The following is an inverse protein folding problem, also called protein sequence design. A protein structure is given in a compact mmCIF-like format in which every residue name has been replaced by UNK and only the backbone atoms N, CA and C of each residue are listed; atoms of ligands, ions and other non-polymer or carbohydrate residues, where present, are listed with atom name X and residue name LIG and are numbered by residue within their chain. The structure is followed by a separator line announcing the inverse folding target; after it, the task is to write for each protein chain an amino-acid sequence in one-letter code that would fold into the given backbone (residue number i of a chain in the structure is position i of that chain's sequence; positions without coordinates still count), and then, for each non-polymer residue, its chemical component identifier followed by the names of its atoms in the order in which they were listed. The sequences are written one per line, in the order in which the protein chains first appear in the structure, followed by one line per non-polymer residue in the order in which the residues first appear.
data_IF_063561518468
#
_entry.id   IF_063561518468
#
_cell.length_a   1.000
_cell.length_b   1.000
_cell.length_c   1.000
_cell.angle_alpha   90.00
_cell.angle_beta   90.00
_cell.angle_gamma   90.00
#
_symmetry.space_group_name_H-M   'P 1'
#
loop_
_entity.id
_entity.type
_entity.pdbx_description
1 polymer ?
#
# COMPACT_ATOMS: atom_id res chain seq x y z
N UNK A 1 -7.74 5.81 -12.33
CA UNK A 1 -7.61 6.05 -10.74
C UNK A 1 -5.82 6.49 -10.58
N UNK A 2 -6.33 6.98 -9.33
CA UNK A 2 -4.65 7.97 -8.93
C UNK A 2 -4.89 7.28 -7.36
N UNK A 3 -3.36 6.92 -7.36
CA UNK A 3 -2.59 6.45 -6.16
C UNK A 3 -1.70 6.85 -5.42
N UNK A 4 -1.80 7.19 -3.90
CA UNK A 4 -0.92 8.37 -3.61
C UNK A 4 -0.69 7.29 -2.19
N UNK A 5 0.51 7.29 -1.89
CA UNK A 5 1.22 6.45 -1.05
C UNK A 5 2.35 7.11 -0.24
N UNK A 6 1.82 7.02 0.90
CA UNK A 6 3.18 7.55 2.02
C UNK A 6 3.24 6.26 3.42
N UNK A 7 4.06 6.70 4.20
CA UNK A 7 4.64 5.95 5.34
C UNK A 7 4.61 6.93 6.47
N UNK A 8 4.51 6.06 7.33
CA UNK A 8 4.36 7.09 9.02
C UNK A 8 5.06 6.38 10.13
N UNK A 9 6.21 6.94 10.89
CA UNK A 9 6.77 6.06 11.73
C UNK A 9 8.21 5.83 11.06
N UNK A 10 9.19 4.78 12.08
CA UNK A 10 9.79 4.47 12.05
C UNK A 10 9.97 2.68 12.17
N UNK A 11 10.63 2.31 10.96
CA UNK A 11 10.56 0.82 10.82
C UNK A 11 11.90 0.20 11.62
N UNK A 12 12.84 0.86 11.92
CA UNK A 12 13.83 0.78 12.93
C UNK A 12 13.34 0.13 14.14
N UNK A 13 13.75 -1.51 14.64
CA UNK A 13 13.52 -1.99 15.80
C UNK A 13 13.28 -1.66 17.33
N UNK A 14 12.75 -1.59 17.92
CA UNK A 14 12.63 -0.90 19.21
C UNK A 14 12.28 -1.67 20.75
N UNK A 15 12.40 -1.60 21.65
CA UNK A 15 12.07 -2.25 22.67
C UNK A 15 10.61 -1.40 23.31
N UNK A 16 10.13 -0.27 22.27
CA UNK A 16 8.74 0.65 22.84
C UNK A 16 7.41 -1.08 22.23
N UNK A 17 7.11 -1.50 23.01
CA UNK A 17 5.54 -2.39 22.32
C UNK A 17 4.61 -1.87 21.28
N UNK A 18 4.40 -0.26 21.80
CA UNK A 18 3.64 0.72 21.38
C UNK A 18 4.22 1.47 20.12
N UNK A 19 5.36 0.43 19.33
CA UNK A 19 5.76 1.50 17.92
C UNK A 19 5.37 1.58 16.95
N UNK A 20 4.19 1.79 16.91
CA UNK A 20 3.43 1.45 15.10
C UNK A 20 4.11 2.09 14.08
N UNK A 21 4.57 1.34 13.30
CA UNK A 21 4.69 1.98 11.74
C UNK A 21 3.67 1.31 10.94
N UNK A 22 3.09 2.53 9.97
CA UNK A 22 2.24 2.41 9.03
C UNK A 22 2.62 3.13 7.80
N UNK A 23 2.02 2.15 6.66
CA UNK A 23 2.25 2.35 5.09
C UNK A 23 0.50 2.30 4.98
N UNK A 24 0.58 3.65 4.26
CA UNK A 24 -0.79 3.79 3.45
C UNK A 24 -0.84 4.29 2.11
N UNK A 25 -2.25 4.14 1.36
CA UNK A 25 -2.66 4.39 -0.14
C UNK A 25 -4.11 4.87 0.47
N UNK A 26 -4.00 5.99 -0.92
CA UNK A 26 -5.35 6.84 -1.34
C UNK A 26 -5.85 6.74 -2.50
N UNK A 27 -6.58 6.14 -2.78
CA UNK A 27 -7.28 5.45 -4.10
C UNK A 27 -7.97 7.20 -4.40
N UNK A 28 -7.97 7.79 -5.38
CA UNK A 28 -9.13 8.68 -5.97
C UNK A 28 -9.26 8.31 -7.21
N UNK A 29 -10.86 8.76 -7.58
CA UNK A 29 -10.80 8.36 -9.10
C UNK A 29 -10.59 9.82 -9.32
N UNK A 30 -10.59 9.72 -11.17
CA UNK A 30 -10.19 11.24 -11.82
C UNK A 30 -11.06 12.06 -11.55
N UNK A 31 -12.21 11.77 -11.79
CA UNK A 31 -13.75 12.77 -12.04
C UNK A 31 -13.86 13.40 -10.50
N UNK A 32 -12.58 12.93 -9.44
CA UNK A 32 -12.79 13.34 -7.88
C UNK A 32 -11.98 14.03 -7.17
N UNK A 33 -10.84 14.27 -8.33
CA UNK A 33 -9.17 15.12 -8.04
C UNK A 33 -9.53 16.26 -7.80
N UNK A 34 -10.10 17.30 -8.43
CA UNK A 34 -10.13 18.50 -8.15
C UNK A 34 -11.42 18.97 -6.81
N UNK A 35 -12.27 17.90 -6.33
CA UNK A 35 -12.61 18.33 -5.28
C UNK A 35 -12.22 17.35 -4.01
N UNK A 36 -11.74 16.41 -4.07
CA UNK A 36 -10.69 15.87 -3.28
C UNK A 36 -9.89 16.90 -2.92
N UNK A 37 -8.71 17.53 -3.75
CA UNK A 37 -7.89 19.35 -3.63
C UNK A 37 -8.39 19.79 -2.39
N UNK A 38 -10.07 20.25 -3.47
CA UNK A 38 -10.60 21.40 -2.53
C UNK A 38 -11.13 21.05 -1.44
N UNK A 39 -10.95 19.89 -0.95
CA UNK A 39 -11.05 19.51 0.40
C UNK A 39 -10.20 19.20 1.31
N UNK A 40 -9.27 19.20 0.81
CA UNK A 40 -7.74 19.53 1.31
C UNK A 40 -7.34 21.03 1.88
N UNK A 41 -7.74 21.84 0.53
CA UNK A 41 -7.27 23.29 0.67
C UNK A 41 -8.00 23.78 1.98
N UNK A 42 -9.22 23.07 2.06
CA UNK A 42 -10.15 24.01 2.65
C UNK A 42 -10.11 22.96 4.31
N UNK A 43 -9.75 22.26 4.52
CA UNK A 43 -8.95 21.49 5.75
C UNK A 43 -7.57 22.09 6.15
N UNK A 44 -6.59 23.01 5.20
CA UNK A 44 -5.37 23.72 5.74
C UNK A 44 -5.93 24.96 6.20
N UNK A 45 -7.15 26.10 5.01
CA UNK A 45 -7.55 27.04 6.01
C UNK A 45 -8.33 26.73 6.95
N UNK A 46 -9.10 25.91 6.93
CA UNK A 46 -9.84 25.68 8.73
C UNK A 46 -8.62 25.42 9.74
N UNK A 47 -7.78 25.40 9.44
CA UNK A 47 -6.24 25.57 10.28
C UNK A 47 -5.32 26.52 10.14
N UNK A 48 -5.85 27.59 9.99
CA UNK A 48 -4.70 28.67 9.51
C UNK A 48 -3.51 28.71 9.34
N UNK A 49 -3.65 27.50 7.72
CA UNK A 49 -2.77 27.98 6.88
C UNK A 49 -2.70 27.96 5.39
N UNK A 50 -2.07 28.59 4.70
CA UNK A 50 -2.16 28.64 3.07
C UNK A 50 -2.67 27.90 2.44
N UNK A 51 -3.65 27.79 1.15
CA UNK A 51 -3.78 26.37 0.61
C UNK A 51 -2.57 25.90 0.07
N UNK A 52 -1.43 26.60 -0.08
CA UNK A 52 -0.04 26.24 -1.03
C UNK A 52 1.02 25.34 0.44
N UNK A 53 0.68 25.62 1.52
CA UNK A 53 1.58 25.06 2.09
C UNK A 53 1.33 23.46 3.00
N UNK A 54 2.20 23.04 2.97
CA UNK A 54 2.40 21.65 3.24
C UNK A 54 1.55 21.82 4.97
N UNK A 55 0.92 20.97 4.95
CA UNK A 55 0.12 20.64 6.75
C UNK A 55 0.11 19.56 6.96
N UNK A 56 0.97 18.93 8.30
CA UNK A 56 1.21 17.80 9.24
C UNK A 56 0.51 17.88 9.72
N UNK A 57 -0.18 16.18 10.27
CA UNK A 57 -1.59 16.42 11.24
C UNK A 57 -0.93 16.72 12.85
N UNK A 58 0.30 16.59 12.96
CA UNK A 58 1.03 17.01 14.30
C UNK A 58 0.71 18.40 14.45
N UNK A 59 0.32 19.42 14.01
CA UNK A 59 0.41 20.58 13.63
C UNK A 59 -1.22 21.23 13.90
N UNK A 60 -1.88 20.55 13.68
CA UNK A 60 -3.47 20.27 13.64
C UNK A 60 -4.19 20.49 14.77
N UNK A 61 -4.55 21.97 15.07
CA UNK A 61 -5.04 22.69 16.32
C UNK A 61 -6.34 21.80 17.21
N UNK A 62 -7.02 21.78 16.33
CA UNK A 62 -8.35 21.20 16.32
C UNK A 62 -8.59 19.62 15.62
N UNK A 63 -9.04 18.28 16.09
CA UNK A 63 -9.12 16.97 15.20
C UNK A 63 -10.59 16.94 14.83
N UNK A 64 -11.31 18.48 15.38
CA UNK A 64 -12.69 18.07 13.97
C UNK A 64 -12.14 17.99 13.06
N UNK A 65 -11.23 19.28 12.70
CA UNK A 65 -11.13 19.53 11.63
C UNK A 65 -10.84 18.43 10.74
N UNK A 66 -9.52 17.07 11.35
CA UNK A 66 -9.24 15.91 10.72
C UNK A 66 -10.78 15.35 10.48
N UNK A 67 -11.47 15.54 11.17
CA UNK A 67 -12.62 14.48 11.03
C UNK A 67 -13.56 14.99 9.95
N UNK A 68 -13.54 16.16 9.70
CA UNK A 68 -14.41 16.82 8.56
C UNK A 68 -13.58 16.38 7.44
N UNK A 69 -12.23 16.87 7.27
CA UNK A 69 -11.82 16.21 5.76
C UNK A 69 -12.35 14.56 5.92
N UNK A 70 -11.55 13.87 6.97
CA UNK A 70 -11.72 12.06 6.78
C UNK A 70 -13.14 12.22 6.16
N UNK A 71 -14.52 12.95 6.20
CA UNK A 71 -15.92 12.56 6.18
C UNK A 71 -16.07 13.35 4.49
N UNK A 72 -15.52 14.17 3.97
CA UNK A 72 -15.44 14.89 2.92
C UNK A 72 -14.68 13.43 1.71
N UNK A 73 -13.59 13.17 2.50
CA UNK A 73 -13.36 12.34 1.15
C UNK A 73 -14.11 11.16 1.05
N UNK A 74 -14.50 10.85 2.06
CA UNK A 74 -15.76 9.63 2.13
C UNK A 74 -16.78 10.02 1.43
N UNK A 75 -16.95 11.05 1.39
CA UNK A 75 -18.24 11.53 0.23
C UNK A 75 -17.92 11.21 -1.07
N UNK A 76 -16.79 12.16 -0.88
CA UNK A 76 -16.33 11.74 -2.57
C UNK A 76 -15.84 10.52 -3.42
N UNK A 77 -16.62 9.41 -2.17
CA UNK A 77 -16.01 7.66 -2.68
C UNK A 77 -14.70 7.75 -2.59
N UNK A 78 -13.65 8.55 -1.94
CA UNK A 78 -12.37 8.34 -2.11
C UNK A 78 -11.57 7.00 -0.92
N UNK A 79 -10.87 6.27 -1.37
CA UNK A 79 -10.85 5.01 0.08
C UNK A 79 -9.24 5.15 -0.20
N UNK A 80 -9.41 4.32 1.72
CA UNK A 80 -7.78 4.71 1.92
C UNK A 80 -7.50 2.79 1.89
N UNK A 81 -5.98 2.60 1.57
CA UNK A 81 -5.72 1.12 2.37
C UNK A 81 -4.57 1.25 3.13
N UNK A 82 -4.68 0.70 4.34
CA UNK A 82 -3.18 0.82 5.16
C UNK A 82 -2.79 -0.42 5.59
N UNK A 83 -1.29 -0.57 5.53
CA UNK A 83 -0.57 -1.92 6.54
C UNK A 83 0.19 -1.01 7.41
N UNK A 84 -0.09 -1.75 8.67
CA UNK A 84 0.55 -1.15 9.78
C UNK A 84 1.46 -2.87 10.42
N UNK A 85 2.80 -1.79 10.96
CA UNK A 85 3.72 -3.18 11.54
C UNK A 85 3.75 -2.81 13.26
N UNK A 86 4.47 -3.07 14.11
CA UNK A 86 4.75 -2.99 15.02
C UNK A 86 6.63 -3.07 14.83
N UNK A 87 6.65 -2.26 15.26
CA UNK A 87 8.59 -2.08 14.84
C UNK A 87 9.24 -2.80 15.90
N UNK A 88 8.49 -2.81 16.90
CA UNK A 88 9.03 -4.35 18.63
C UNK A 88 8.91 -5.48 17.61
N UNK A 89 7.96 -6.12 17.23
CA UNK A 89 7.92 -7.48 16.33
C UNK A 89 8.68 -7.99 15.07
N UNK A 90 9.52 -6.77 14.84
CA UNK A 90 10.69 -7.00 13.71
C UNK A 90 11.79 -7.06 14.27
N UNK A 91 12.64 -7.74 15.20
CA UNK A 91 13.81 -7.65 15.35
C UNK A 91 15.00 -7.52 14.35
N UNK A 92 15.68 -7.09 14.81
CA UNK A 92 17.19 -7.36 13.72
C UNK A 92 17.19 -9.08 13.71
N UNK A 93 17.20 -10.04 14.16
CA UNK A 93 17.46 -11.67 13.83
C UNK A 93 15.96 -12.21 12.67
N UNK A 94 14.82 -11.80 13.21
CA UNK A 94 14.12 -11.72 12.05
C UNK A 94 13.54 -11.35 11.18
N UNK A 95 14.37 -10.08 10.62
CA UNK A 95 14.58 -9.15 9.74
C UNK A 95 15.60 -9.75 8.97
N UNK A 96 16.56 -9.75 9.59
CA UNK A 96 18.04 -10.91 8.85
C UNK A 96 17.33 -12.56 7.85
N UNK A 97 16.70 -12.94 9.10
CA UNK A 97 16.21 -14.40 8.73
C UNK A 97 15.52 -14.51 7.68
N UNK A 98 14.45 -13.16 7.42
CA UNK A 98 13.55 -13.35 6.33
C UNK A 98 14.18 -12.63 4.83
N UNK A 99 15.08 -11.67 5.06
CA UNK A 99 15.68 -10.99 3.99
C UNK A 99 16.58 -12.51 3.67
N UNK A 100 17.47 -12.99 4.52
CA UNK A 100 18.02 -14.15 3.80
C UNK A 100 17.30 -14.99 3.17
N UNK A 101 16.46 -15.56 3.24
CA UNK A 101 15.22 -16.55 3.37
C UNK A 101 14.40 -15.98 1.74
N UNK A 102 14.37 -14.70 1.45
CA UNK A 102 13.83 -14.14 0.29
C UNK A 102 15.11 -13.98 -0.82
N UNK A 103 16.07 -13.47 -0.34
CA UNK A 103 17.66 -13.61 -1.22
C UNK A 103 17.64 -15.14 -1.96
N UNK A 104 17.47 -15.75 -0.90
CA UNK A 104 18.02 -17.47 -1.34
C UNK A 104 16.81 -17.95 -1.85
N UNK A 105 15.58 -17.13 -2.09
CA UNK A 105 14.19 -17.57 -2.76
C UNK A 105 14.34 -17.00 -4.02
N UNK A 106 15.64 -15.79 -4.62
CA UNK A 106 15.38 -15.61 -5.79
C UNK A 106 16.21 -16.32 -6.24
N UNK A 107 17.59 -17.07 -6.10
CA UNK A 107 18.57 -17.60 -6.70
C UNK A 107 18.17 -19.31 -6.22
N UNK A 108 17.31 -19.52 -5.77
CA UNK A 108 16.60 -21.22 -5.64
C UNK A 108 16.86 -22.16 -7.18
N UNK A 109 16.61 -21.19 -7.89
CA UNK A 109 16.13 -21.88 -9.37
C UNK A 109 17.35 -21.29 -10.68
N UNK A 110 18.48 -20.81 -10.13
CA UNK A 110 19.27 -20.10 -11.19
C UNK A 110 19.89 -21.57 -11.86
N UNK A 111 19.84 -22.36 -11.72
CA UNK A 111 21.23 -23.04 -12.45
C UNK A 111 19.92 -23.74 -13.53
N UNK A 112 18.87 -23.73 -13.49
CA UNK A 112 17.64 -23.98 -14.67
C UNK A 112 17.31 -22.70 -15.41
N UNK A 113 18.19 -21.52 -15.56
CA UNK A 113 17.87 -20.49 -16.41
C UNK A 113 19.05 -20.76 -17.48
N UNK A 114 18.20 -20.34 -18.62
CA UNK A 114 19.24 -20.30 -20.09
C UNK A 114 20.09 -19.49 -20.04
N UNK A 115 19.82 -18.23 -20.24
CA UNK A 115 20.23 -16.91 -20.79
C UNK A 115 21.06 -16.37 -19.11
N UNK A 116 22.54 -16.45 -19.68
CA UNK A 116 23.54 -15.94 -18.56
C UNK A 116 23.05 -14.17 -17.99
N UNK A 117 22.25 -13.50 -18.95
CA UNK A 117 22.01 -11.56 -18.67
C UNK A 117 21.20 -12.26 -17.39
N UNK A 118 20.16 -12.70 -17.64
CA UNK A 118 19.09 -13.24 -16.62
C UNK A 118 19.81 -13.33 -15.00
N UNK A 119 21.02 -14.49 -15.27
CA UNK A 119 21.65 -15.33 -14.19
C UNK A 119 22.27 -13.78 -13.35
N UNK A 120 22.63 -13.52 -13.88
CA UNK A 120 23.22 -11.51 -13.58
C UNK A 120 22.13 -10.97 -12.89
N UNK A 121 21.64 -10.51 -13.70
CA UNK A 121 20.19 -9.90 -13.16
C UNK A 121 19.89 -10.30 -11.75
N UNK A 122 19.60 -11.70 -11.40
CA UNK A 122 18.83 -12.46 -10.18
C UNK A 122 19.73 -12.36 -9.19
N UNK A 123 21.25 -12.67 -10.18
CA UNK A 123 22.10 -12.38 -8.85
C UNK A 123 22.30 -11.34 -7.97
N UNK A 124 22.13 -10.14 -8.93
CA UNK A 124 22.18 -8.61 -8.89
C UNK A 124 21.38 -8.40 -7.75
N UNK A 125 19.96 -8.78 -7.75
CA UNK A 125 18.52 -8.45 -7.32
C UNK A 125 18.73 -9.38 -5.79
N UNK A 126 19.37 -10.01 -5.51
CA UNK A 126 19.81 -11.13 -4.55
C UNK A 126 20.73 -10.47 -3.60
N UNK A 127 21.56 -9.64 -3.96
CA UNK A 127 22.49 -8.73 -3.29
C UNK A 127 22.04 -7.70 -2.87
N UNK A 128 21.06 -7.00 -3.83
CA UNK A 128 20.58 -5.80 -3.63
C UNK A 128 19.85 -6.06 -2.18
N UNK A 129 19.02 -6.88 -2.48
CA UNK A 129 18.67 -7.31 -1.30
C UNK A 129 18.96 -7.87 0.32
N UNK A 130 19.96 -7.94 0.19
CA UNK A 130 21.15 -8.70 1.27
C UNK A 130 21.81 -7.36 1.80
N UNK A 131 21.96 -6.34 0.57
CA UNK A 131 23.06 -4.71 1.33
C UNK A 131 21.74 -4.36 1.90
N UNK A 132 20.15 -4.14 1.91
CA UNK A 132 19.38 -3.41 2.40
C UNK A 132 19.60 -3.31 4.28
N UNK A 133 19.34 -2.47 4.58
CA UNK A 133 19.21 -2.10 6.33
C UNK A 133 17.89 -2.85 6.31
N UNK A 134 18.00 -2.97 7.69
CA UNK A 134 16.54 -4.08 7.94
C UNK A 134 15.50 -3.41 8.30
N UNK A 135 15.84 -1.40 8.56
CA UNK A 135 14.47 -0.79 8.50
C UNK A 135 13.91 -0.65 6.97
N UNK A 136 14.75 -0.61 5.80
CA UNK A 136 14.92 -0.24 4.52
C UNK A 136 14.39 -1.64 4.00
N UNK A 137 14.05 -2.81 4.40
CA UNK A 137 13.79 -4.27 4.45
C UNK A 137 12.62 -4.26 4.41
N UNK A 138 12.16 -4.25 6.28
CA UNK A 138 11.20 -4.26 6.27
C UNK A 138 9.99 -3.14 5.62
N UNK A 139 10.42 -1.56 5.27
CA UNK A 139 9.75 -0.63 4.34
C UNK A 139 9.06 -1.37 3.62
N UNK A 140 10.31 -1.81 2.84
CA UNK A 140 10.20 -2.19 1.58
C UNK A 140 8.88 -3.29 0.85
N UNK A 141 9.24 -4.16 2.03
CA UNK A 141 8.30 -5.75 2.16
C UNK A 141 6.61 -5.21 2.31
N UNK A 142 6.65 -4.12 3.27
CA UNK A 142 5.19 -3.48 3.28
C UNK A 142 4.83 -2.59 2.70
N UNK A 143 4.77 -1.95 1.75
CA UNK A 143 4.94 -1.14 0.96
C UNK A 143 4.46 -1.59 -0.81
N UNK A 144 5.45 -3.13 -0.80
CA UNK A 144 4.62 -4.32 -1.75
C UNK A 144 3.15 -4.97 -1.18
N UNK A 145 3.58 -5.07 -0.09
CA UNK A 145 2.30 -5.96 0.18
C UNK A 145 0.73 -4.84 0.46
N UNK A 146 1.23 -3.48 0.22
CA UNK A 146 0.42 -2.70 0.25
C UNK A 146 -0.26 -2.17 -1.35
N UNK A 147 1.02 -2.82 -2.22
CA UNK A 147 0.56 -2.31 -3.35
C UNK A 147 -0.10 -3.19 -3.84
N UNK A 148 -0.03 -4.49 -3.60
CA UNK A 148 -0.61 -6.09 -4.31
C UNK A 148 -2.08 -5.84 -3.49
N UNK A 149 -2.18 -5.36 -2.02
CA UNK A 149 -3.37 -5.21 -1.50
C UNK A 149 -4.13 -3.71 -2.13
N UNK A 150 -3.90 -2.84 -2.74
CA UNK A 150 -4.79 -1.57 -3.41
C UNK A 150 -5.00 -2.41 -4.96
N UNK A 151 -4.52 -2.74 -5.23
CA UNK A 151 -5.04 -3.69 -6.86
C UNK A 151 -5.66 -4.54 -6.54
N UNK A 152 -5.63 -5.65 -5.50
CA UNK A 152 -6.68 -6.71 -5.47
C UNK A 152 -8.33 -6.21 -4.97
N UNK A 153 -8.18 -4.81 -3.86
CA UNK A 153 -9.46 -4.38 -3.55
C UNK A 153 -9.76 -3.56 -4.16
N UNK A 154 -9.30 -2.49 -5.03
CA UNK A 154 -9.53 -1.26 -5.33
C UNK A 154 -10.49 -2.01 -6.86
N UNK A 155 -9.46 -2.68 -7.66
CA UNK A 155 -10.18 -3.08 -8.85
C UNK A 155 -11.92 -3.70 -8.78
N UNK A 156 -12.01 -4.70 -7.61
CA UNK A 156 -12.75 -5.48 -7.10
C UNK A 156 -13.94 -4.08 -6.43
N UNK A 157 -13.92 -3.32 -5.96
CA UNK A 157 -14.30 -2.09 -5.68
C UNK A 157 -14.65 -0.96 -6.69
N UNK A 158 -13.87 -0.68 -7.43
CA UNK A 158 -14.04 0.51 -8.10
C UNK A 158 -14.66 -0.18 -9.83
N UNK A 159 -14.40 -1.49 -10.20
CA UNK A 159 -15.39 -2.12 -11.47
C UNK A 159 -17.02 -1.94 -11.13
N UNK A 160 -17.26 -1.36 -10.19
CA UNK A 160 -18.72 -1.51 -9.81
C UNK A 160 -19.48 -0.01 -10.25
N UNK A 161 -18.47 0.78 -9.96
CA UNK A 161 -18.58 2.29 -9.69
C UNK A 161 -18.30 3.07 -11.10
N UNK A 162 -16.80 2.80 -11.71
CA UNK A 162 -16.20 3.54 -12.72
C UNK A 162 -15.33 2.61 -13.49
N UNK A 163 -15.91 1.72 -14.30
CA UNK A 163 -14.88 0.60 -15.19
C UNK A 163 -13.60 1.28 -15.98
N UNK A 164 -14.51 2.41 -16.39
CA UNK A 164 -13.41 3.21 -17.39
C UNK A 164 -11.97 3.68 -16.13
N UNK A 165 -11.93 3.69 -15.31
CA UNK A 165 -10.95 4.00 -14.13
C UNK A 165 -10.01 2.93 -13.92
N UNK A 166 -10.64 1.88 -14.45
CA UNK A 166 -9.41 0.69 -14.40
C UNK A 166 -8.73 0.48 -15.81
N UNK A 167 -8.91 1.44 -16.67
CA UNK A 167 -7.85 1.44 -17.68
C UNK A 167 -6.83 2.31 -17.25
N UNK A 168 -6.49 3.22 -16.46
CA UNK A 168 -5.50 3.68 -16.00
C UNK A 168 -4.94 3.67 -14.59
N UNK A 169 -3.59 3.28 -14.08
CA UNK A 169 -3.43 3.17 -12.77
C UNK A 169 -2.35 4.02 -12.18
N UNK A 170 -2.39 5.35 -11.94
CA UNK A 170 -1.47 6.70 -11.50
C UNK A 170 -0.83 6.27 -10.42
N UNK A 171 0.75 6.00 -10.29
CA UNK A 171 1.14 5.92 -8.56
C UNK A 171 1.91 7.42 -8.72
N UNK A 172 1.62 7.47 -7.29
CA UNK A 172 2.56 8.80 -6.92
C UNK A 172 2.96 8.25 -5.79
N UNK A 173 4.34 8.11 -5.37
CA UNK A 173 4.88 7.73 -4.16
C UNK A 173 5.77 9.29 -3.55
N UNK A 174 5.54 9.46 -2.20
CA UNK A 174 6.40 10.23 -1.60
C UNK A 174 7.66 10.11 -1.45
N UNK A 175 8.18 11.03 -2.17
CA UNK A 175 9.91 10.58 -2.23
C UNK A 175 10.88 11.46 -0.95
N UNK A 176 11.89 11.09 -0.51
CA UNK A 176 12.68 11.24 0.63
C UNK A 176 13.56 12.63 0.19
N UNK A 177 14.22 12.38 -0.67
CA UNK A 177 15.16 13.30 -1.09
C UNK A 177 15.11 13.97 -2.53
N UNK A 178 14.05 14.92 -2.25
CA UNK A 178 13.91 16.17 -3.85
C UNK A 178 15.21 15.84 -4.79
N UNK A 179 16.47 15.85 -4.19
CA UNK A 179 17.48 16.15 -4.70
C UNK A 179 18.59 14.85 -6.02
N UNK A 180 18.26 13.82 -5.22
CA UNK A 180 18.79 12.74 -5.44
C UNK A 180 17.73 11.41 -5.71
N UNK A 181 17.93 10.30 -5.86
CA UNK A 181 17.19 9.03 -6.21
C UNK A 181 18.08 7.97 -4.86
N UNK A 182 17.10 8.10 -4.25
CA UNK A 182 17.69 7.55 -2.91
C UNK A 182 17.79 6.02 -3.05
N UNK A 183 18.91 5.24 -2.10
CA UNK A 183 19.05 3.81 -2.33
C UNK A 183 17.46 3.34 -2.16
N UNK A 184 16.57 3.22 -1.51
CA UNK A 184 15.39 2.79 -1.19
C UNK A 184 14.87 2.78 -2.77
N UNK A 185 14.52 3.79 -2.89
CA UNK A 185 13.78 4.45 -4.51
C UNK A 185 14.15 3.54 -5.49
N UNK A 186 15.80 2.95 -5.36
CA UNK A 186 16.45 2.30 -6.73
C UNK A 186 15.94 1.06 -6.46
N UNK A 187 16.44 0.64 -5.39
CA UNK A 187 15.45 -0.86 -5.09
C UNK A 187 14.50 -1.31 -5.48
N UNK A 188 13.35 -0.13 -4.59
CA UNK A 188 12.28 -0.52 -4.94
C UNK A 188 12.01 -0.78 -6.52
N UNK A 189 12.01 0.34 -7.29
CA UNK A 189 12.12 0.17 -9.08
C UNK A 189 12.56 -1.17 -9.82
N UNK A 190 13.54 -1.71 -9.15
CA UNK A 190 14.34 -3.09 -9.37
C UNK A 190 13.52 -4.41 -8.84
N UNK A 191 13.07 -4.04 -7.82
CA UNK A 191 13.13 -5.57 -7.01
C UNK A 191 10.99 -5.56 -7.08
N UNK A 192 10.37 -4.54 -6.72
CA UNK A 192 9.11 -4.30 -6.72
C UNK A 192 8.62 -5.01 -7.61
N UNK A 193 8.63 -5.63 -9.11
CA UNK A 193 8.23 -6.22 -10.30
C UNK A 193 8.29 -7.60 -9.83
N UNK A 194 9.51 -8.02 -9.76
CA UNK A 194 9.61 -9.58 -9.10
C UNK A 194 9.17 -9.98 -7.91
N UNK A 195 8.91 -9.17 -7.40
CA UNK A 195 7.43 -9.47 -5.82
C UNK A 195 6.68 -9.70 -6.43
N UNK A 196 6.02 -8.26 -6.55
CA UNK A 196 4.28 -8.20 -6.73
C UNK A 196 3.72 -9.26 -8.16
N UNK A 197 4.77 -9.82 -8.88
CA UNK A 197 4.28 -10.61 -9.50
C UNK A 197 4.48 -12.67 -8.96
N UNK A 198 5.18 -12.25 -7.47
CA UNK A 198 4.91 -13.56 -7.14
C UNK A 198 4.12 -13.53 -6.12
N UNK A 199 3.45 -12.39 -5.52
CA UNK A 199 2.06 -12.16 -4.59
C UNK A 199 1.11 -11.98 -5.92
N UNK A 200 1.15 -11.86 -6.74
CA UNK A 200 -0.05 -12.18 -8.03
C UNK A 200 -0.31 -13.32 -8.29
N UNK A 201 0.49 -14.52 -8.33
CA UNK A 201 0.64 -16.23 -8.76
C UNK A 201 0.12 -16.35 -7.67
N UNK A 202 0.59 -16.26 -6.60
CA UNK A 202 -0.06 -16.67 -4.77
C UNK A 202 -1.26 -16.55 -4.19
N UNK A 203 -1.72 -15.20 -4.71
CA UNK A 203 -3.09 -14.38 -4.59
C UNK A 203 -3.26 -14.05 -5.37
N UNK A 204 -4.12 -14.45 -6.66
CA UNK A 204 -4.70 -13.62 -7.93
C UNK A 204 -5.63 -13.23 -7.53
N UNK A 205 -5.98 -12.27 -8.57
CA UNK A 205 -6.79 -11.12 -8.49
C UNK A 205 -8.56 -11.42 -8.08
N UNK A 206 -9.30 -11.37 -7.25
CA UNK A 206 -10.49 -11.51 -7.65
C UNK A 206 -11.24 -10.68 -8.56
N UNK A 207 -11.63 -11.47 -9.31
CA UNK A 207 -13.06 -11.14 -10.51
C UNK A 207 -14.33 -11.29 -9.86
N UNK A 208 -15.05 -10.42 -10.04
CA UNK A 208 -16.49 -10.53 -9.34
C UNK A 208 -17.20 -10.62 -10.80
N UNK A 209 -17.92 -11.84 -11.16
CA UNK A 209 -18.74 -11.70 -12.49
C UNK A 209 -19.78 -11.07 -12.53
N UNK A 210 -20.19 -10.89 -13.72
CA UNK A 210 -21.43 -9.98 -14.44
C UNK A 210 -20.34 -8.00 -14.32
N UNK A 211 -19.70 -8.03 -13.83
CA UNK A 211 -18.88 -6.64 -13.89
C UNK A 211 -18.09 -6.53 -15.25
N UNK A 212 -18.17 -5.11 -16.12
CA UNK A 212 -17.30 -4.74 -17.04
C UNK A 212 -15.64 -4.56 -16.68
N UNK A 213 -14.78 -5.31 -16.97
CA UNK A 213 -13.47 -5.36 -16.92
C UNK A 213 -12.68 -5.22 -18.04
N UNK A 214 -13.38 -4.68 -19.10
CA UNK A 214 -12.92 -4.67 -20.48
C UNK A 214 -11.78 -3.29 -20.86
N UNK A 215 -11.75 -2.51 -19.86
CA UNK A 215 -11.21 -1.66 -19.44
C UNK A 215 -9.40 -2.03 -19.41
N UNK A 216 -9.34 -3.22 -18.16
CA UNK A 216 -8.63 -3.66 -18.05
C UNK A 216 -7.98 -4.68 -18.89
N UNK A 217 -8.50 -5.27 -20.21
CA UNK A 217 -7.62 -6.02 -21.51
C UNK A 217 -6.19 -6.41 -21.79
N UNK A 218 -5.97 -4.73 -21.37
CA UNK A 218 -4.32 -4.40 -21.96
C UNK A 218 -3.06 -4.65 -21.08
N UNK A 219 -3.50 -5.48 -19.69
CA UNK A 219 -2.94 -5.81 -18.26
C UNK A 219 -3.46 -6.82 -18.11
N UNK A 220 -4.00 -8.13 -18.88
CA UNK A 220 -3.85 -9.81 -19.26
C UNK A 220 -2.71 -10.25 -19.19
N UNK A 221 -2.26 -11.39 -18.69
CA UNK A 221 -0.98 -11.76 -18.72
C UNK A 221 -1.69 -12.53 -20.27
N UNK A 222 -0.22 -12.83 -20.70
CA UNK A 222 -0.03 -13.42 -22.22
C UNK A 222 0.22 -15.04 -21.32
N UNK A 223 -0.44 -16.13 -21.95
CA UNK A 223 0.24 -17.49 -21.40
C UNK A 223 1.54 -17.62 -21.35
N UNK A 224 2.68 -17.56 -20.51
CA UNK A 224 3.96 -17.71 -20.81
C UNK A 224 3.73 -19.40 -20.75
N UNK A 225 4.25 -19.65 -22.33
CA UNK A 225 4.16 -21.34 -22.38
C UNK A 225 5.84 -22.27 -22.11
N UNK A 226 6.26 -21.19 -21.32
CA UNK A 226 7.85 -21.35 -21.54
C UNK A 226 7.73 -21.83 -19.70
N UNK A 227 7.00 -21.60 -19.24
CA UNK A 227 6.74 -22.84 -17.78
C UNK A 227 6.16 -23.65 -17.43
N UNK A 228 5.42 -24.18 -18.40
CA UNK A 228 4.80 -25.78 -18.91
C UNK A 228 6.14 -26.47 -19.69
N UNK A 229 6.99 -25.33 -20.61
CA UNK A 229 7.84 -26.12 -21.69
C UNK A 229 9.07 -26.66 -20.56
N UNK A 230 9.27 -25.61 -20.49
CA UNK A 230 10.76 -25.78 -19.32
C UNK A 230 10.54 -26.03 -18.22
N UNK A 231 9.62 -25.87 -17.39
CA UNK A 231 9.80 -25.97 -15.61
C UNK A 231 8.69 -27.28 -15.38
N UNK A 232 8.15 -27.65 -16.25
CA UNK A 232 6.99 -28.49 -15.93
C UNK A 232 5.45 -28.04 -14.98
N UNK A 233 5.45 -26.81 -14.92
CA UNK A 233 4.49 -26.06 -14.00
C UNK A 233 3.23 -25.96 -15.10
N UNK A 234 2.25 -26.32 -14.65
CA UNK A 234 1.40 -26.47 -15.07
C UNK A 234 0.39 -24.89 -14.40
N UNK A 235 0.23 -23.93 -15.01
CA UNK A 235 -0.41 -22.45 -14.26
C UNK A 235 -1.49 -22.25 -15.18
N UNK A 236 -2.71 -22.34 -14.87
CA UNK A 236 -3.93 -21.82 -15.11
C UNK A 236 -3.75 -19.98 -15.04
N UNK A 237 -3.50 -19.47 -15.74
CA UNK A 237 -2.93 -18.16 -15.85
C UNK A 237 -3.86 -17.10 -16.79
N UNK A 238 -5.20 -17.79 -17.18
CA UNK A 238 -6.31 -17.14 -17.93
C UNK A 238 -6.76 -15.65 -17.16
N UNK A 239 -6.77 -16.02 -15.85
CA UNK A 239 -7.35 -14.91 -14.84
C UNK A 239 -6.06 -14.39 -14.38
N UNK A 240 -4.95 -14.24 -14.51
CA UNK A 240 -3.79 -13.32 -13.88
C UNK A 240 -3.60 -12.47 -14.78
N UNK A 241 -3.32 -11.29 -13.90
CA UNK A 241 -3.33 -9.71 -14.53
C UNK A 241 -1.74 -9.70 -14.36
N UNK A 242 -1.10 -9.05 -15.22
CA UNK A 242 -0.04 -8.32 -15.43
C UNK A 242 0.42 -7.46 -14.47
N UNK A 243 0.82 -7.61 -12.77
CA UNK A 243 0.59 -6.72 -11.97
C UNK A 243 1.96 -5.62 -12.00
N UNK A 244 2.41 -6.47 -12.75
CA UNK A 244 3.71 -5.64 -12.83
C UNK A 244 3.51 -4.24 -13.81
N UNK A 245 2.76 -4.83 -15.00
CA UNK A 245 2.43 -3.80 -15.73
C UNK A 245 1.26 -2.62 -15.19
N UNK A 246 0.03 -3.04 -14.39
CA UNK A 246 -0.70 -2.30 -13.36
C UNK A 246 0.38 -0.85 -12.96
N UNK A 247 1.81 -1.64 -11.90
CA UNK A 247 2.53 -0.39 -11.71
C UNK A 247 3.74 0.19 -11.80
N UNK A 248 4.17 -0.27 -12.71
CA UNK A 248 4.98 0.25 -13.51
C UNK A 248 4.33 1.18 -14.67
N UNK A 249 3.65 1.27 -15.07
CA UNK A 249 2.91 1.96 -16.09
C UNK A 249 2.90 3.28 -16.37
N UNK A 250 2.78 3.56 -14.85
CA UNK A 250 2.70 5.18 -14.96
C UNK A 250 2.92 5.22 -13.10
N UNK A 251 4.18 4.81 -12.52
CA UNK A 251 5.18 5.04 -10.90
C UNK A 251 5.60 6.53 -11.30
N UNK A 252 5.70 6.82 -10.51
CA UNK A 252 6.68 8.17 -10.03
C UNK A 252 6.52 8.53 -8.65
N UNK A 253 7.96 8.88 -8.00
CA UNK A 253 8.39 9.70 -6.74
C UNK A 253 8.40 11.40 -6.44
N UNK A 254 7.30 11.59 -6.00
CA UNK A 254 7.04 13.03 -5.94
C UNK A 254 7.23 13.76 -4.77
N UNK A 255 7.78 15.00 -4.66
CA UNK A 255 8.02 15.85 -3.97
C UNK A 255 6.26 16.28 -3.21
N UNK A 256 6.11 16.08 -1.84
CA UNK A 256 4.68 16.32 -0.75
C UNK A 256 4.19 17.49 -1.21
N UNK A 257 5.37 18.49 -1.26
CA UNK A 257 5.20 19.77 -1.55
C UNK A 257 4.26 20.96 -2.61
N UNK A 258 4.40 19.67 -3.93
CA UNK A 258 4.01 19.96 -4.94
C UNK A 258 2.80 19.04 -5.76
N UNK A 259 2.51 17.98 -4.80
CA UNK A 259 1.48 17.23 -5.13
C UNK A 259 0.36 16.82 -4.19
N UNK A 260 -0.47 17.13 -3.81
CA UNK A 260 -1.58 17.23 -3.16
C UNK A 260 -1.82 15.95 -2.88
N UNK A 261 -1.74 14.93 -3.56
CA UNK A 261 -2.85 13.23 -3.24
C UNK A 261 -1.36 12.68 -2.49
N UNK A 262 -0.50 13.21 -2.26
CA UNK A 262 0.79 12.61 -1.86
C UNK A 262 1.02 13.25 -0.21
N UNK A 263 0.22 14.66 -0.04
CA UNK A 263 -0.12 15.88 0.86
C UNK A 263 -1.43 14.45 1.80
N UNK A 264 -2.31 14.20 1.10
CA UNK A 264 -3.64 13.22 1.55
C UNK A 264 -2.91 12.15 1.84
N UNK A 265 -2.16 11.46 1.70
CA UNK A 265 -1.44 10.19 2.23
C UNK A 265 -0.76 10.12 3.66
N UNK A 266 -0.04 11.17 3.36
CA UNK A 266 0.97 11.57 4.41
C UNK A 266 -0.35 11.81 5.61
N UNK A 267 -0.72 12.51 5.27
CA UNK A 267 -2.28 13.12 6.61
C UNK A 267 -3.00 11.83 7.09
N UNK A 268 -3.74 10.78 6.15
CA UNK A 268 -4.11 9.51 6.48
C UNK A 268 -3.13 8.86 7.22
N UNK A 269 -2.29 8.30 6.23
CA UNK A 269 -1.44 7.64 6.69
C UNK A 269 -0.61 7.69 8.41
N UNK A 270 -0.03 8.84 8.15
CA UNK A 270 -0.20 9.71 9.72
C UNK A 270 -1.10 9.05 10.71
N UNK A 271 -2.57 9.49 10.26
CA UNK A 271 -3.59 9.52 11.20
C UNK A 271 -3.95 8.11 11.72
N UNK A 272 -3.68 6.95 10.72
CA UNK A 272 -3.53 5.17 10.81
C UNK A 272 -3.08 5.30 12.47
N UNK A 273 -1.43 5.65 12.07
CA UNK A 273 -0.50 5.24 12.72
C UNK A 273 -0.88 6.36 14.22
N UNK A 274 -1.20 7.62 14.35
CA UNK A 274 -1.84 7.82 15.38
C UNK A 274 -2.91 6.96 16.02
N UNK A 275 -3.58 6.78 15.43
CA UNK A 275 -4.97 5.70 16.07
C UNK A 275 -4.59 4.65 16.91
N UNK A 276 -3.58 3.94 16.14
CA UNK A 276 -3.25 2.55 16.86
C UNK A 276 -2.05 2.61 17.67
N UNK A 277 -1.33 4.11 17.76
CA UNK A 277 -0.71 4.69 19.15
C UNK A 277 -1.49 5.47 20.25
N UNK A 278 -2.86 5.32 20.03
CA UNK A 278 -3.61 6.04 20.75
C UNK A 278 -3.52 7.51 21.11
N UNK A 279 -3.41 8.41 19.99
CA UNK A 279 -2.82 9.38 20.35
C UNK A 279 -3.60 10.57 19.94
N UNK A 280 -4.65 10.47 19.40
CA UNK A 280 -5.93 11.57 19.35
C UNK A 280 -6.89 11.32 20.64
N UNK A 281 -7.40 12.68 20.81
CA UNK A 281 -8.11 12.67 21.75
C UNK A 281 -9.60 11.72 21.71
N UNK A 282 -10.06 11.79 20.90
CA UNK A 282 -10.77 10.91 20.60
C UNK A 282 -10.72 9.65 19.50
N UNK A 283 -9.56 8.76 19.92
CA UNK A 283 -9.61 7.27 19.22
C UNK A 283 -10.75 6.33 18.38
N UNK A 284 -11.98 6.39 19.00
CA UNK A 284 -13.08 5.80 18.62
C UNK A 284 -13.74 6.44 17.38
N UNK A 285 -13.30 8.17 17.34
CA UNK A 285 -14.03 8.89 17.24
C UNK A 285 -13.09 8.68 15.39
N UNK A 286 -12.22 8.76 15.80
CA UNK A 286 -10.68 8.64 14.58
C UNK A 286 -10.69 7.47 13.81
N UNK A 287 -10.84 6.05 14.94
CA UNK A 287 -11.19 4.65 14.06
C UNK A 287 -12.10 4.90 13.16
N UNK A 288 -13.28 5.14 13.45
CA UNK A 288 -14.39 5.10 13.07
C UNK A 288 -13.97 6.24 11.66
N UNK A 289 -13.95 6.93 11.56
CA UNK A 289 -13.97 8.15 10.47
C UNK A 289 -12.92 7.44 8.95
N UNK A 290 -11.59 7.15 10.20
CA UNK A 290 -10.78 6.23 8.70
C UNK A 290 -11.28 5.07 8.52
N UNK A 291 -12.05 4.00 9.30
CA UNK A 291 -12.77 3.30 8.77
C UNK A 291 -13.79 3.07 7.55
N UNK A 292 -14.71 4.49 7.77
CA UNK A 292 -14.88 4.90 6.51
C UNK A 292 -14.58 5.07 5.01
N UNK A 293 -13.14 4.99 4.97
CA UNK A 293 -12.42 5.31 3.70
C UNK A 293 -11.77 3.78 3.49
N UNK A 294 -12.31 3.02 4.04
CA UNK A 294 -11.67 2.03 3.99
C UNK A 294 -12.82 0.93 3.65
N UNK A 295 -12.60 -0.28 2.33
CA UNK A 295 -13.58 -0.99 1.92
C UNK A 295 -13.12 -2.77 2.77
N UNK A 296 -14.32 -3.17 2.47
CA UNK A 296 -14.58 -4.48 3.74
C UNK A 296 -13.78 -5.59 2.53
N UNK A 297 -12.78 -5.90 3.38
CA UNK A 297 -12.27 -7.45 2.55
C UNK A 297 -12.81 -8.78 2.69
N UNK A 298 -14.18 -9.19 3.33
CA UNK A 298 -14.71 -9.77 3.52
C UNK A 298 -14.79 -10.96 4.82
N UNK A 299 -15.32 -11.83 5.27
CA UNK A 299 -15.22 -12.53 6.35
C UNK A 299 -14.35 -12.57 6.72
N UNK A 300 -14.03 -12.36 7.77
CA UNK A 300 -12.82 -12.86 8.92
C UNK A 300 -12.17 -11.82 8.54
N UNK A 301 -11.61 -11.15 7.78
CA UNK A 301 -10.12 -10.20 7.23
C UNK A 301 -10.43 -8.95 8.46
N UNK A 302 -8.89 -8.21 8.50
CA UNK A 302 -9.36 -6.98 9.20
C UNK A 302 -9.17 -5.96 8.08
N UNK A 303 -9.08 -4.53 8.45
CA UNK A 303 -9.74 -3.33 7.91
C UNK A 303 -8.43 -2.98 7.37
N UNK A 304 -7.01 -3.30 7.87
CA UNK A 304 -6.03 -2.96 6.81
C UNK A 304 -4.85 -4.18 7.38
N UNK A 305 -3.71 -4.14 6.78
CA UNK A 305 -2.89 -5.34 6.91
C UNK A 305 -1.65 -5.06 8.15
N UNK A 306 -2.05 -6.01 8.92
CA UNK A 306 -1.13 -6.33 9.94
C UNK A 306 -0.22 -7.76 9.69
N UNK A 307 1.27 -7.04 9.75
CA UNK A 307 2.49 -7.30 9.22
C UNK A 307 3.71 -7.86 10.23
N UNK A 308 4.12 -8.60 10.51
CA UNK A 308 5.45 -9.09 11.40
C UNK A 308 6.09 -9.69 10.57
N UNK A 309 7.16 -9.56 10.44
CA UNK A 309 8.30 -10.45 10.23
C UNK A 309 8.85 -11.50 11.93
N UNK A 310 8.39 -10.94 12.75
CA UNK A 310 8.87 -11.73 13.61
C UNK A 310 7.51 -12.83 14.28
N UNK A 311 6.96 -12.79 15.67
CA UNK A 311 6.43 -14.04 15.70
C UNK A 311 5.14 -13.46 15.86
N UNK A 312 3.92 -13.85 15.43
CA UNK A 312 2.87 -12.96 15.24
C UNK A 312 2.47 -12.79 16.88
N UNK A 313 1.50 -11.62 17.14
CA UNK A 313 0.87 -11.61 18.53
C UNK A 313 -0.55 -10.78 18.34
N UNK A 314 -1.20 -11.32 19.62
CA UNK A 314 -2.61 -10.64 19.36
C UNK A 314 -2.41 -9.17 19.82
N UNK A 315 -3.31 -8.35 18.68
CA UNK A 315 -3.49 -7.24 19.64
C UNK A 315 -3.77 -6.71 20.62
N UNK A 316 -3.03 -5.87 21.29
CA UNK A 316 -3.59 -5.15 22.56
C UNK A 316 -4.94 -4.93 22.52
N UNK A 317 -5.87 -4.90 23.53
CA UNK A 317 -7.29 -5.10 23.70
C UNK A 317 -7.99 -3.84 23.55
N UNK A 318 -6.86 -2.54 24.09
CA UNK A 318 -7.53 -1.11 23.33
C UNK A 318 -7.08 -1.13 21.76
N UNK A 319 -6.07 -1.80 21.40
CA UNK A 319 -5.57 -1.43 19.57
C UNK A 319 -6.49 -2.30 18.92
N UNK A 320 -7.28 -3.52 19.27
CA UNK A 320 -8.27 -4.26 19.00
C UNK A 320 -9.82 -3.94 18.78
N UNK A 321 -9.48 -3.40 20.11
CA UNK A 321 -10.98 -2.15 19.93
C UNK A 321 -10.99 -1.05 18.94
N UNK A 322 -10.19 -0.54 18.50
CA UNK A 322 -9.73 0.60 17.23
C UNK A 322 -9.99 -0.04 16.38
N UNK A 323 -9.34 -1.48 15.76
CA UNK A 323 -9.74 -1.96 14.30
C UNK A 323 -10.76 -2.62 14.45
N UNK A 324 -11.34 -3.18 15.20
CA UNK A 324 -12.84 -3.44 15.63
C UNK A 324 -13.95 -1.75 15.05
N UNK A 325 -13.48 -1.09 15.31
CA UNK A 325 -14.36 0.04 15.28
C UNK A 325 -13.80 0.27 13.65
N UNK A 326 -12.32 0.63 13.20
CA UNK A 326 -12.59 0.78 11.92
C UNK A 326 -13.23 -0.62 11.13
N UNK A 327 -13.38 -1.82 11.72
CA UNK A 327 -13.73 -2.31 10.29
C UNK A 327 -15.65 -2.58 10.38
N UNK A 328 -16.36 -2.12 11.88
CA UNK A 328 -17.72 -1.53 11.86
C UNK A 328 -18.13 -0.60 10.35
N UNK A 329 -16.86 0.20 10.35
CA UNK A 329 -17.33 1.69 9.15
C UNK A 329 -17.11 1.38 8.24
N UNK A 330 -16.43 -0.17 7.93
CA UNK A 330 -15.80 0.01 6.50
C UNK A 330 -17.86 0.13 5.38
N UNK A 331 -16.91 0.27 4.36
CA UNK A 331 -18.01 0.43 2.96
C UNK A 331 -18.03 -1.09 2.27
N UNK A 332 -19.21 -1.21 2.03
CA UNK A 332 -19.38 -3.07 1.66
C UNK A 332 -18.25 -2.86 0.72
N UNK A 333 -18.04 -4.16 0.44
CA UNK A 333 -17.21 -4.07 -1.10
C UNK A 333 -18.27 -4.11 -1.85
N UNK A 334 -19.43 -4.96 -2.27
CA UNK A 334 -20.59 -4.85 -3.23
C UNK A 334 -21.21 -3.98 -2.66
N UNK A 335 -21.56 -2.71 -3.76
CA UNK A 335 -23.07 -2.16 -3.07
C UNK A 335 -24.08 -2.68 -4.07
N UNK A 336 -24.74 -2.30 -2.53
CA UNK A 336 -26.19 -3.20 -2.75
C UNK A 336 -27.37 -2.30 -3.83
#
# INVERSE_FOLDING_TARGET
MRIFIDESGSFAYTDDHNAWSTVGAVVILDEAMGAAESALQQFKVENGFAPTDELKLGKVGDEMSYFRLLNRLAQLNCTLYGLATNAHLNTPETALAHKTQSAQGLVRHIDKMVHQSMKESILSVSEQVLRLSDQLYIQFTCQIQLMHYVVSQAVTYYVQVSPESLGSFVWRVDQKEPSRKTEFEDVFENLSPGYLQTLSMDDPLPRIEGFDYSHMAKYDCAEPTYLKEQYGVDVDLSDVLDIGRLIRDDIQFVDSKSDFGVQLADLLTSGLRRCLKKEFNDNLRAAAFLGRLMVNRGRGQQPLLLLSLGEEEALDKPTEGLVRMMKRQQRPMIKR
#
